data_IF_710255027426
#
_entry.id   IF_710255027426
#
_cell.length_a   1.000
_cell.length_b   1.000
_cell.length_c   1.000
_cell.angle_alpha   90.00
_cell.angle_beta   90.00
_cell.angle_gamma   90.00
#
_symmetry.space_group_name_H-M   'P 1'
#
loop_
_entity.id
_entity.type
_entity.pdbx_description
1 polymer ?
#
# COMPACT_ATOMS: atom_id res chain seq x y z
N UNK A 1 -27.63 2.42 -30.13
CA UNK A 1 -27.34 1.29 -28.81
C UNK A 1 -27.73 2.10 -27.66
N UNK A 2 -28.58 0.50 -26.68
CA UNK A 2 -28.84 1.02 -25.75
C UNK A 2 -28.58 0.41 -24.70
N UNK A 3 -27.96 1.45 -23.68
CA UNK A 3 -27.21 1.19 -21.96
C UNK A 3 -28.58 0.61 -21.08
N UNK A 4 -28.14 -0.85 -21.18
CA UNK A 4 -28.96 -1.70 -19.82
C UNK A 4 -28.77 -0.73 -18.40
N UNK A 5 -27.44 -0.77 -18.43
CA UNK A 5 -27.05 0.02 -17.02
C UNK A 5 -25.40 0.88 -17.49
N UNK A 6 -25.80 1.74 -16.25
CA UNK A 6 -24.43 2.77 -16.61
C UNK A 6 -22.87 1.69 -15.87
N UNK A 7 -22.92 0.61 -15.02
CA UNK A 7 -22.68 0.41 -14.33
C UNK A 7 -22.90 -1.67 -14.71
N UNK A 8 -21.74 -2.00 -15.24
CA UNK A 8 -21.99 -3.27 -15.61
C UNK A 8 -21.36 -4.77 -14.89
N UNK A 9 -20.54 -4.04 -13.61
CA UNK A 9 -19.68 -4.34 -12.76
C UNK A 9 -17.95 -4.61 -13.31
N UNK A 10 -17.76 -4.38 -14.69
CA UNK A 10 -16.60 -4.06 -15.35
C UNK A 10 -15.72 -3.46 -14.78
N UNK A 11 -15.56 -2.24 -14.29
CA UNK A 11 -15.02 -1.38 -13.23
C UNK A 11 -15.19 -2.11 -11.88
N UNK A 12 -15.95 -3.14 -11.50
CA UNK A 12 -15.88 -4.26 -10.42
C UNK A 12 -15.59 -2.79 -9.15
N UNK A 13 -16.78 -2.22 -8.56
CA UNK A 13 -16.48 -1.39 -7.53
C UNK A 13 -16.52 -1.85 -6.33
N UNK A 14 -15.98 -2.17 -5.39
CA UNK A 14 -15.96 -2.72 -3.28
C UNK A 14 -16.09 -4.16 -4.26
N UNK A 15 -15.57 -5.10 -5.06
CA UNK A 15 -15.72 -6.59 -4.98
C UNK A 15 -13.68 -6.74 -5.38
N UNK A 16 -13.34 -8.40 -5.50
CA UNK A 16 -12.48 -8.23 -5.87
C UNK A 16 -11.84 -8.92 -6.54
N UNK A 17 -11.57 -7.96 -7.97
CA UNK A 17 -11.55 -8.66 -9.44
C UNK A 17 -10.33 -8.79 -9.80
N UNK A 18 -9.70 -9.73 -10.87
CA UNK A 18 -8.30 -9.82 -11.45
C UNK A 18 -8.38 -8.21 -12.58
N UNK A 19 -9.25 -7.82 -12.88
CA UNK A 19 -9.09 -6.61 -13.55
C UNK A 19 -8.14 -5.58 -13.23
N UNK A 20 -9.17 -5.26 -11.90
CA UNK A 20 -8.45 -3.62 -11.06
C UNK A 20 -6.52 -4.03 -10.69
N UNK A 21 -6.27 -5.40 -10.67
CA UNK A 21 -5.16 -6.45 -10.32
C UNK A 21 -4.41 -5.91 -11.57
N UNK A 22 -4.61 -6.29 -12.76
CA UNK A 22 -3.99 -6.24 -14.35
C UNK A 22 -3.69 -4.56 -14.52
N UNK A 23 -5.18 -4.59 -14.93
CA UNK A 23 -5.17 -3.04 -15.67
C UNK A 23 -5.19 -1.77 -14.33
N UNK A 24 -5.03 -1.86 -13.51
CA UNK A 24 -5.34 -0.96 -12.15
C UNK A 24 -6.73 -0.28 -11.98
N UNK A 25 -6.95 0.23 -10.91
CA UNK A 25 -8.14 1.21 -10.69
C UNK A 25 -7.92 2.51 -9.67
N UNK A 26 -8.53 3.63 -10.39
CA UNK A 26 -7.88 4.62 -9.35
C UNK A 26 -6.27 4.84 -9.62
N UNK A 27 -5.68 5.00 -8.46
CA UNK A 27 -3.62 5.27 -9.00
C UNK A 27 -2.90 3.87 -8.51
N UNK A 28 -2.04 3.66 -9.43
CA UNK A 28 -1.02 2.88 -9.50
C UNK A 28 0.25 3.31 -8.73
N UNK A 29 0.50 2.64 -7.57
CA UNK A 29 1.99 3.51 -6.95
C UNK A 29 3.00 2.50 -6.53
N UNK A 30 4.01 2.49 -7.19
CA UNK A 30 5.57 1.71 -6.50
C UNK A 30 6.24 2.60 -5.65
N UNK A 31 6.63 2.06 -4.62
CA UNK A 31 7.37 2.74 -3.23
C UNK A 31 8.51 1.35 -3.03
N UNK A 32 10.13 1.86 -2.96
CA UNK A 32 11.22 1.25 -2.70
C UNK A 32 11.46 1.64 -1.45
N UNK A 33 12.52 1.10 -0.60
CA UNK A 33 13.30 1.82 -0.02
C UNK A 33 14.83 0.44 0.26
N UNK A 34 15.80 1.22 0.74
CA UNK A 34 17.11 0.10 1.65
C UNK A 34 17.14 0.13 2.67
N UNK A 35 16.90 -1.00 4.05
CA UNK A 35 16.88 -1.06 4.90
C UNK A 35 18.73 -1.06 5.56
N UNK A 36 19.37 -0.74 6.11
CA UNK A 36 20.68 -0.41 6.70
C UNK A 36 20.56 -1.78 7.11
N UNK A 37 21.86 -2.52 7.69
CA UNK A 37 21.71 -3.30 8.39
C UNK A 37 22.02 -2.92 9.96
N UNK A 38 22.57 -1.79 10.00
CA UNK A 38 22.13 -1.90 11.81
C UNK A 38 20.55 -0.94 12.16
N UNK A 39 19.68 -1.10 10.99
CA UNK A 39 18.73 -0.49 11.68
C UNK A 39 17.76 -1.85 11.54
N UNK A 40 18.15 -3.09 10.73
CA UNK A 40 17.57 -4.58 10.96
C UNK A 40 17.76 -4.77 12.37
N UNK A 41 19.37 -5.06 12.61
CA UNK A 41 19.82 -5.70 13.72
C UNK A 41 19.29 -5.21 14.92
N UNK A 42 19.20 -3.72 15.36
CA UNK A 42 18.71 -2.75 16.47
C UNK A 42 17.37 -2.88 16.31
N UNK A 43 16.74 -2.68 14.91
CA UNK A 43 14.71 -2.28 15.42
C UNK A 43 14.39 -3.72 15.08
N UNK A 44 14.95 -4.60 13.72
CA UNK A 44 14.04 -5.21 13.29
C UNK A 44 14.14 -6.90 14.27
N UNK A 45 15.52 -7.46 14.91
CA UNK A 45 16.07 -7.88 15.61
C UNK A 45 16.05 -9.17 14.72
N UNK A 46 16.35 -9.23 13.04
CA UNK A 46 16.61 -9.68 11.72
C UNK A 46 17.70 -9.76 11.45
N UNK A 47 17.69 -11.01 10.20
CA UNK A 47 18.55 -10.52 9.37
C UNK A 47 18.07 -10.56 8.02
N UNK A 48 19.08 -9.69 6.88
CA UNK A 48 18.61 -9.38 5.49
C UNK A 48 18.14 -10.34 4.88
N UNK A 49 18.79 -11.45 4.90
CA UNK A 49 18.88 -12.72 3.74
C UNK A 49 17.41 -13.50 4.34
N UNK A 50 17.55 -13.39 5.64
CA UNK A 50 15.91 -14.51 6.28
C UNK A 50 14.89 -13.45 5.93
N UNK A 51 15.03 -12.46 5.93
CA UNK A 51 13.72 -11.21 5.70
C UNK A 51 13.25 -11.51 4.05
N UNK A 52 14.46 -11.87 3.17
CA UNK A 52 14.23 -12.11 2.18
C UNK A 52 13.58 -13.10 1.72
N UNK A 53 14.10 -14.43 2.24
CA UNK A 53 13.38 -16.12 2.58
C UNK A 53 12.03 -15.80 3.07
N UNK A 54 11.62 -15.29 3.99
CA UNK A 54 10.47 -15.23 4.49
C UNK A 54 9.55 -14.61 3.90
N UNK A 55 10.30 -13.25 2.54
CA UNK A 55 8.97 -12.71 2.06
C UNK A 55 8.77 -13.76 0.52
N UNK A 56 9.38 -14.38 0.14
CA UNK A 56 9.13 -15.06 -0.77
C UNK A 56 8.44 -16.47 -0.26
N UNK A 57 8.49 -17.10 0.66
CA UNK A 57 7.57 -18.55 0.90
C UNK A 57 6.41 -17.72 1.62
N UNK A 58 6.23 -16.58 2.22
CA UNK A 58 5.04 -16.07 2.67
C UNK A 58 4.16 -15.14 1.80
N UNK A 59 4.43 -14.34 1.10
CA UNK A 59 3.91 -13.14 0.70
C UNK A 59 3.75 -13.83 -0.91
N UNK A 60 4.52 -14.70 -1.48
CA UNK A 60 4.87 -14.95 -2.95
C UNK A 60 4.05 -16.09 -3.11
N UNK A 61 4.83 -17.40 -2.55
CA UNK A 61 4.39 -18.96 -2.48
C UNK A 61 3.31 -19.10 -1.78
N UNK A 62 3.53 -18.85 -0.74
CA UNK A 62 2.06 -19.46 0.29
C UNK A 62 1.03 -18.60 -0.56
N UNK A 63 0.98 -17.30 -1.12
CA UNK A 63 -0.35 -16.49 -1.37
C UNK A 63 -0.97 -17.18 -3.09
N UNK A 64 0.26 -17.86 -3.72
CA UNK A 64 0.03 -18.56 -4.85
C UNK A 64 -0.66 -19.72 -4.31
N UNK A 65 0.17 -20.66 -3.48
CA UNK A 65 -0.84 -21.83 -3.13
C UNK A 65 -2.13 -22.14 -2.26
N UNK A 66 -2.82 -20.83 -2.24
CA UNK A 66 -3.97 -20.58 -1.70
C UNK A 66 -4.51 -20.04 -2.58
N UNK A 67 -4.52 -19.62 -3.54
CA UNK A 67 -4.83 -18.79 -5.24
C UNK A 67 -5.13 -17.08 -4.51
N UNK A 68 -4.17 -16.53 -3.93
CA UNK A 68 -4.32 -15.42 -3.55
C UNK A 68 -4.36 -14.42 -5.03
N UNK A 69 -5.93 -13.48 -5.15
CA UNK A 69 -5.43 -12.80 -6.11
C UNK A 69 -5.47 -11.09 -5.36
N UNK A 70 -4.09 -10.40 -5.83
CA UNK A 70 -3.43 -9.32 -5.59
C UNK A 70 -2.71 -9.07 -4.26
N UNK A 71 -3.19 -9.99 -3.32
CA UNK A 71 -2.53 -10.21 -1.43
C UNK A 71 -1.29 -10.54 -1.43
N UNK A 72 -0.41 -10.34 -2.39
CA UNK A 72 0.89 -10.57 -2.12
C UNK A 72 1.61 -9.50 -1.31
N UNK A 73 1.20 -9.40 -0.04
CA UNK A 73 1.73 -8.69 1.23
C UNK A 73 0.86 -9.47 2.40
N UNK A 74 2.08 -9.21 3.51
CA UNK A 74 1.60 -9.14 5.07
C UNK A 74 0.20 -8.82 5.14
N UNK A 75 -0.01 -7.50 5.24
CA UNK A 75 -1.24 -7.02 5.84
C UNK A 75 -1.12 -5.96 5.16
N UNK A 76 -0.83 -5.14 3.58
CA UNK A 76 -1.29 -4.17 3.33
C UNK A 76 -2.97 -3.61 3.83
N UNK A 77 -3.86 -4.82 3.85
CA UNK A 77 -5.19 -4.39 4.12
C UNK A 77 -5.73 -3.45 5.71
N UNK A 78 -4.60 -4.08 6.61
CA UNK A 78 -4.61 -3.73 7.81
C UNK A 78 -4.43 -1.67 8.06
N UNK A 79 -3.18 -1.55 7.31
CA UNK A 79 -2.41 -0.33 6.59
C UNK A 79 -3.59 0.74 6.34
N UNK A 80 -4.00 -0.03 4.98
CA UNK A 80 -4.95 0.58 4.05
C UNK A 80 -6.59 1.03 4.84
N UNK A 81 -6.90 0.18 5.79
CA UNK A 81 -7.98 -0.03 6.84
C UNK A 81 -7.75 0.77 7.54
N UNK A 82 -6.73 1.49 7.66
CA UNK A 82 -6.30 2.25 9.33
C UNK A 82 -6.48 3.93 8.61
N UNK A 83 -5.53 3.88 7.94
CA UNK A 83 -5.42 5.39 6.58
C UNK A 83 -7.16 5.61 6.36
N UNK A 84 -8.02 4.60 5.77
CA UNK A 84 -9.17 5.14 5.23
C UNK A 84 -10.20 5.64 6.41
N UNK A 85 -10.34 4.81 7.52
CA UNK A 85 -11.18 5.29 8.73
C UNK A 85 -10.43 6.36 8.99
N UNK A 86 -9.18 6.93 9.09
CA UNK A 86 -8.79 7.75 9.73
C UNK A 86 -9.12 9.18 8.85
N UNK A 87 -9.12 8.75 7.29
CA UNK A 87 -8.76 10.40 6.82
C UNK A 87 -10.36 10.12 6.37
N UNK A 88 -11.32 9.35 6.76
CA UNK A 88 -13.06 9.39 5.86
C UNK A 88 -12.87 8.89 4.23
N UNK A 89 -12.40 8.16 4.23
CA UNK A 89 -12.39 7.18 2.82
C UNK A 89 -13.11 6.33 3.03
N UNK A 90 -13.58 5.61 1.61
CA UNK A 90 -14.86 4.94 1.60
C UNK A 90 -14.24 3.48 1.99
N UNK A 91 -14.32 2.68 3.23
CA UNK A 91 -14.33 1.61 3.52
C UNK A 91 -14.19 0.20 2.62
N UNK A 92 -15.05 0.18 2.46
CA UNK A 92 -15.61 -0.88 1.35
C UNK A 92 -14.60 -1.10 0.33
N UNK A 93 -13.73 0.47 -0.29
CA UNK A 93 -13.12 0.34 -1.37
C UNK A 93 -12.00 -0.30 -1.13
N UNK A 94 -11.71 -0.60 0.11
CA UNK A 94 -10.27 -1.13 0.73
C UNK A 94 -9.91 -2.47 -0.21
N UNK A 95 -11.05 -3.53 -0.62
CA UNK A 95 -11.06 -4.86 -0.91
C UNK A 95 -10.47 -4.61 -2.56
N UNK A 96 -10.69 -3.89 -2.88
CA UNK A 96 -9.27 -3.55 -4.21
C UNK A 96 -8.28 -2.33 -3.81
N UNK A 97 -8.31 -1.60 -3.00
CA UNK A 97 -7.42 -0.45 -2.14
C UNK A 97 -6.13 -1.52 -2.23
N UNK A 98 -6.06 -2.67 -1.14
CA UNK A 98 -5.15 -3.77 -0.80
C UNK A 98 -4.48 -4.12 -1.52
N UNK A 99 -4.81 -4.40 -2.68
CA UNK A 99 -3.62 -5.08 -3.88
C UNK A 99 -2.33 -4.18 -4.00
N UNK A 100 -1.67 -5.37 -3.81
CA UNK A 100 -0.06 -5.23 -3.17
C UNK A 100 0.44 -6.57 -3.47
N UNK A 101 1.65 -6.46 -4.09
CA UNK A 101 2.76 -6.81 -3.79
C UNK A 101 3.98 -6.14 -3.47
N UNK A 102 4.22 -7.31 -2.48
CA UNK A 102 6.11 -7.04 -1.44
C UNK A 102 6.73 -7.58 -1.95
N UNK A 103 7.95 -7.22 -2.89
CA UNK A 103 9.24 -7.49 -3.10
C UNK A 103 10.65 -7.46 -2.51
N UNK A 104 11.31 -8.61 -2.09
CA UNK A 104 12.66 -7.93 -1.22
C UNK A 104 13.80 -8.85 -2.12
N UNK A 105 14.74 -8.17 -1.95
CA UNK A 105 16.14 -8.73 -2.41
C UNK A 105 16.84 -7.99 -1.66
N UNK A 106 18.38 -8.76 -1.64
CA UNK A 106 19.18 -8.38 -0.55
C UNK A 106 20.66 -7.39 -1.76
N UNK A 107 20.86 -6.25 -0.93
CA UNK A 107 21.98 -5.45 -1.69
C UNK A 107 23.01 -5.72 -0.91
N UNK A 108 24.20 -4.75 -1.44
CA UNK A 108 25.14 -4.00 -0.80
C UNK A 108 26.35 -5.31 -0.07
N UNK A 109 26.48 -6.52 -0.77
CA UNK A 109 26.58 -7.66 -0.61
C UNK A 109 26.07 -8.48 0.41
N UNK A 110 24.71 -8.46 0.55
CA UNK A 110 24.04 -9.42 1.39
C UNK A 110 23.68 -8.66 2.64
N UNK A 111 24.38 -7.64 2.87
CA UNK A 111 24.08 -6.84 4.40
C UNK A 111 22.25 -6.47 4.35
N UNK A 112 22.22 -5.33 3.21
CA UNK A 112 21.31 -4.61 3.55
C UNK A 112 20.08 -5.29 2.89
N UNK A 113 18.31 -5.41 3.25
CA UNK A 113 17.34 -5.67 1.88
C UNK A 113 16.91 -4.18 1.69
N UNK A 114 16.86 -4.17 0.10
CA UNK A 114 16.34 -3.76 -0.46
C UNK A 114 14.56 -4.05 -0.88
N UNK A 115 13.65 -3.50 -0.63
CA UNK A 115 12.18 -3.84 -0.73
C UNK A 115 11.69 -2.77 -1.87
N UNK A 116 10.70 -3.27 -2.03
CA UNK A 116 9.49 -2.67 -2.80
C UNK A 116 8.11 -3.26 -2.59
N UNK A 117 7.44 -2.36 -2.66
CA UNK A 117 5.80 -2.66 -2.70
C UNK A 117 5.45 -1.82 -3.99
N UNK A 118 4.54 -2.48 -4.56
CA UNK A 118 3.71 -1.87 -5.62
C UNK A 118 2.36 -2.24 -4.91
N UNK A 119 1.42 -1.21 -5.48
CA UNK A 119 0.01 -1.22 -5.44
C UNK A 119 -0.74 -0.63 -6.64
N UNK A 120 -1.56 -1.04 -6.84
CA UNK A 120 -2.25 -1.31 -8.56
C UNK A 120 -3.29 -0.34 -8.52
N UNK A 121 -4.52 -0.69 -8.03
CA UNK A 121 -5.61 -0.69 -7.46
C UNK A 121 -6.25 0.33 -6.36
N UNK A 122 -5.43 1.71 -5.95
CA UNK A 122 -5.53 2.54 -4.50
C UNK A 122 -6.83 3.47 -5.24
N UNK A 123 -8.23 3.48 -4.55
CA UNK A 123 -9.07 4.72 -4.75
C UNK A 123 -9.16 5.61 -3.10
N UNK A 124 -8.42 7.07 -3.10
CA UNK A 124 -8.66 7.67 -2.35
C UNK A 124 -9.25 9.20 -2.74
N UNK A 125 -9.87 10.00 -2.04
CA UNK A 125 -10.01 11.31 -2.35
C UNK A 125 -9.73 12.14 -1.44
N UNK A 126 -9.69 13.29 -1.84
CA UNK A 126 -9.36 14.34 -0.18
C UNK A 126 -10.41 15.58 -0.30
N UNK A 127 -11.32 15.54 -1.66
CA UNK A 127 -12.52 16.35 -1.05
C UNK A 127 -13.51 15.06 -1.08
N UNK A 128 -15.28 15.78 -0.88
CA UNK A 128 -15.97 14.61 -0.80
C UNK A 128 -16.22 13.76 -0.26
N UNK A 129 -17.46 13.23 0.17
CA UNK A 129 -17.95 12.50 1.07
C UNK A 129 -17.64 12.50 2.15
N UNK A 130 -17.07 11.17 3.29
CA UNK A 130 -16.80 11.69 4.34
C UNK A 130 -15.37 12.15 5.15
N UNK A 131 -14.94 12.82 3.74
CA UNK A 131 -13.56 13.70 4.14
C UNK A 131 -13.56 14.94 4.44
N UNK A 132 -15.13 15.82 4.52
CA UNK A 132 -15.24 17.07 4.79
C UNK A 132 -15.76 17.12 6.53
N UNK A 133 -15.95 15.55 7.09
CA UNK A 133 -16.23 15.55 8.67
C UNK A 133 -14.82 16.36 9.97
N UNK A 134 -15.25 16.71 10.53
CA UNK A 134 -14.03 17.63 11.22
C UNK A 134 -13.36 16.43 11.53
N UNK A 135 -12.96 15.72 11.90
CA UNK A 135 -12.36 14.74 12.85
C UNK A 135 -11.16 14.06 11.46
N UNK A 136 -12.04 13.62 10.28
CA UNK A 136 -11.38 13.04 9.39
C UNK A 136 -10.07 14.10 8.31
N UNK A 137 -10.74 15.14 8.57
CA UNK A 137 -10.51 16.74 7.77
C UNK A 137 -9.39 16.97 8.77
N UNK A 138 -9.13 16.84 10.09
CA UNK A 138 -7.95 17.05 10.73
C UNK A 138 -6.86 16.15 10.15
N UNK A 139 -7.40 14.72 9.92
CA UNK A 139 -6.15 13.90 9.65
C UNK A 139 -6.11 13.94 8.37
N UNK A 140 -6.30 14.81 7.29
CA UNK A 140 -6.04 14.80 6.56
C UNK A 140 -5.31 16.27 6.29
N UNK A 141 -5.36 17.47 7.06
CA UNK A 141 -4.67 18.47 7.28
C UNK A 141 -3.12 18.25 7.99
N UNK A 142 -2.95 16.74 9.29
CA UNK A 142 -1.86 16.55 9.66
C UNK A 142 -1.10 15.59 8.37
N UNK A 143 -1.95 14.97 7.32
CA UNK A 143 -0.95 14.48 6.09
C UNK A 143 -0.68 15.34 5.08
N UNK A 144 -0.87 16.85 5.17
CA UNK A 144 -0.83 17.97 4.42
C UNK A 144 -1.64 18.13 3.17
N UNK A 145 -2.91 17.23 3.13
CA UNK A 145 -3.69 16.51 2.05
C UNK A 145 -4.52 17.38 1.77
N UNK A 146 -5.06 17.94 2.66
CA UNK A 146 -6.79 18.55 2.55
C UNK A 146 -6.48 19.27 1.13
N UNK A 147 -7.70 19.31 0.38
CA UNK A 147 -8.18 20.39 -1.00
C UNK A 147 -7.97 19.26 -2.16
N UNK A 148 -8.48 20.35 -3.48
CA UNK A 148 -8.42 19.62 -4.48
C UNK A 148 -7.43 20.31 -5.33
N UNK A 149 -6.15 20.24 -4.95
CA UNK A 149 -4.76 20.00 -5.24
C UNK A 149 -4.01 18.99 -5.93
N UNK A 150 -3.45 19.02 -6.60
CA UNK A 150 -2.31 17.67 -7.06
C UNK A 150 -1.79 16.97 -6.21
N UNK A 151 -2.11 17.09 -4.93
CA UNK A 151 -1.13 16.83 -3.92
C UNK A 151 -2.25 15.44 -3.21
N UNK A 152 -3.24 14.88 -3.99
CA UNK A 152 -3.41 13.61 -3.77
C UNK A 152 -2.48 12.85 -3.88
N UNK A 153 -1.43 12.73 -4.56
CA UNK A 153 -0.72 12.37 -4.75
C UNK A 153 0.19 11.97 -3.27
N UNK A 154 0.24 12.91 -2.44
CA UNK A 154 0.60 12.51 -1.48
C UNK A 154 0.56 11.59 0.13
N UNK A 155 -1.71 11.43 0.00
CA UNK A 155 -2.29 10.46 0.71
C UNK A 155 -1.83 9.33 -0.16
N UNK A 156 -1.73 8.80 -1.21
CA UNK A 156 -1.00 7.36 -2.09
C UNK A 156 0.59 7.43 -1.19
N UNK A 157 1.37 8.35 -0.93
CA UNK A 157 2.82 7.90 -0.45
C UNK A 157 2.46 7.33 0.69
N UNK A 158 2.04 8.46 1.46
CA UNK A 158 1.44 7.49 3.34
C UNK A 158 0.94 6.39 2.89
N UNK A 159 0.22 5.82 2.30
CA UNK A 159 -0.42 4.76 2.29
C UNK A 159 0.35 3.34 1.74
N UNK A 160 1.38 3.88 0.56
CA UNK A 160 2.33 2.76 -0.25
C UNK A 160 3.85 2.88 1.19
N UNK A 161 3.68 4.13 1.84
CA UNK A 161 5.03 3.85 2.89
C UNK A 161 4.34 3.42 3.81
N UNK A 162 3.74 3.05 4.49
CA UNK A 162 2.82 2.42 5.43
C UNK A 162 2.60 0.65 4.93
N UNK A 163 2.41 0.65 3.84
CA UNK A 163 2.17 -0.63 3.46
C UNK A 163 3.78 -1.24 3.17
N UNK A 164 5.25 -0.36 3.26
CA UNK A 164 6.88 -0.50 3.06
C UNK A 164 6.82 -1.11 5.08
N UNK A 165 6.70 0.36 5.57
CA UNK A 165 6.79 -0.25 7.18
C UNK A 165 5.77 -1.47 7.77
N UNK A 166 4.68 -1.80 7.25
CA UNK A 166 4.84 -3.29 7.87
C UNK A 166 5.89 -4.70 7.57
N UNK A 167 6.62 -4.40 7.15
CA UNK A 167 7.72 -5.46 7.31
C UNK A 167 7.78 -5.71 8.68
N UNK A 168 7.92 -4.91 9.50
CA UNK A 168 8.50 -5.33 10.99
C UNK A 168 7.12 -6.07 11.45
N UNK A 169 6.18 -6.17 10.64
CA UNK A 169 4.58 -7.25 11.49
C UNK A 169 4.85 -8.51 10.67
N UNK A 170 6.03 -8.67 9.92
CA UNK A 170 6.32 -10.14 9.19
C UNK A 170 7.26 -10.90 10.56
N UNK A 171 8.01 -9.55 11.27
CA UNK A 171 8.67 -10.00 12.47
C UNK A 171 7.88 -10.18 13.84
N UNK A 172 6.66 -9.45 14.07
CA UNK A 172 5.93 -9.24 15.34
C UNK A 172 4.97 -10.63 15.70
N UNK A 173 4.91 -11.65 14.17
CA UNK A 173 4.50 -12.70 14.67
C UNK A 173 5.64 -13.51 16.03
N UNK A 174 7.32 -13.15 16.02
CA UNK A 174 8.23 -13.38 16.84
C UNK A 174 8.45 -12.64 17.91
N UNK A 175 8.32 -11.06 18.00
CA UNK A 175 8.07 -9.90 19.05
C UNK A 175 7.75 -8.98 19.21
N UNK A 176 7.29 -8.67 20.28
CA UNK A 176 6.53 -7.55 20.72
C UNK A 176 7.65 -6.38 20.78
N UNK A 177 7.77 -4.77 20.01
CA UNK A 177 7.72 -3.69 20.95
C UNK A 177 7.27 -2.50 19.67
N UNK A 178 6.20 -1.06 20.61
CA UNK A 178 6.46 0.01 20.09
C UNK A 178 7.29 0.79 19.89
N UNK A 179 7.88 1.35 18.63
CA UNK A 179 8.60 2.48 18.39
C UNK A 179 9.04 2.81 16.69
N UNK A 180 8.63 2.95 15.92
CA UNK A 180 9.05 3.64 14.83
C UNK A 180 7.82 4.53 14.12
N UNK A 181 8.19 5.75 14.18
CA UNK A 181 7.88 6.79 13.54
C UNK A 181 8.91 7.74 13.05
N UNK A 182 10.07 7.55 12.77
CA UNK A 182 11.07 8.56 13.00
C UNK A 182 12.57 7.80 11.91
N UNK A 183 12.36 6.57 12.11
CA UNK A 183 13.75 6.33 11.37
C UNK A 183 13.52 5.56 10.20
N UNK A 184 12.97 5.88 9.31
CA UNK A 184 13.36 5.75 8.06
C UNK A 184 13.13 7.22 7.18
N UNK A 185 14.55 7.78 6.62
CA UNK A 185 15.10 8.71 6.33
C UNK A 185 14.53 9.18 5.11
N UNK A 186 14.21 10.94 4.73
CA UNK A 186 13.64 10.89 3.71
C UNK A 186 14.16 11.00 2.74
N UNK A 187 15.61 10.37 2.61
CA UNK A 187 16.47 10.15 0.91
C UNK A 187 16.74 8.88 0.51
N UNK A 188 15.35 7.98 1.15
CA UNK A 188 15.53 6.76 0.16
C UNK A 188 14.54 6.23 -0.15
N UNK A 189 13.39 7.05 -0.82
CA UNK A 189 12.52 6.84 -1.71
C UNK A 189 12.21 7.38 -3.13
N UNK A 190 12.04 6.33 -3.78
CA UNK A 190 11.88 6.64 -5.27
C UNK A 190 10.74 6.10 -5.23
N UNK A 191 9.09 6.80 -6.55
CA UNK A 191 8.31 6.83 -6.57
C UNK A 191 7.84 7.10 -7.80
N UNK A 192 7.53 5.82 -8.70
CA UNK A 192 6.71 5.88 -9.72
C UNK A 192 5.31 5.93 -9.68
N UNK A 193 4.69 6.38 -10.53
CA UNK A 193 3.17 6.82 -10.76
C UNK A 193 2.88 6.39 -11.78
N UNK A 194 2.01 5.36 -12.24
CA UNK A 194 1.48 5.15 -13.12
C UNK A 194 -0.26 5.54 -13.33
N UNK A 195 -0.50 6.41 -13.99
CA UNK A 195 -1.74 6.98 -13.86
C UNK A 195 -2.74 5.84 -14.73
N UNK A 196 -3.48 5.07 -13.71
CA UNK A 196 -4.61 4.29 -14.05
C UNK A 196 -5.53 5.08 -14.90
N UNK A 197 -5.76 5.45 -16.19
CA UNK A 197 -6.59 6.61 -16.88
C UNK A 197 -7.90 5.13 -17.48
N UNK A 198 -8.46 5.02 -16.00
CA UNK A 198 -10.19 4.21 -16.87
C UNK A 198 -10.79 4.35 -15.97
N UNK A 199 -11.80 5.68 -15.93
CA UNK A 199 -12.87 6.00 -15.59
C UNK A 199 -13.50 7.84 -15.54
N UNK A 200 -12.57 8.33 -16.82
CA UNK A 200 -13.52 9.59 -17.69
C UNK A 200 -13.03 9.64 -18.74
N UNK A 201 -13.68 8.81 -19.25
CA UNK A 201 -14.72 9.28 -20.90
C UNK A 201 -15.92 8.31 -21.03
N UNK A 202 -17.12 8.91 -20.39
CA UNK A 202 -18.19 8.60 -21.00
C UNK A 202 -19.17 9.17 -20.25
#
# INVERSE_FOLDING_TARGET
MDAIRILGNYCSDKKPPAVNWIDGRGKSVVCEAIIHENVIKSVLKANAVVLVELNILKNLTGSVMVGVLGGFSAHANNNVSAIYIASGQDLAQNIESFHCITMMETVNEGRDPQVSVRMSSIEVATVGGDTQLASQLACLNLLGVKGSNKLTLHCYKCITQYALKSIKQCNHLILHSKKIMSLVGDDTYHLDLCDATCCSES
#
